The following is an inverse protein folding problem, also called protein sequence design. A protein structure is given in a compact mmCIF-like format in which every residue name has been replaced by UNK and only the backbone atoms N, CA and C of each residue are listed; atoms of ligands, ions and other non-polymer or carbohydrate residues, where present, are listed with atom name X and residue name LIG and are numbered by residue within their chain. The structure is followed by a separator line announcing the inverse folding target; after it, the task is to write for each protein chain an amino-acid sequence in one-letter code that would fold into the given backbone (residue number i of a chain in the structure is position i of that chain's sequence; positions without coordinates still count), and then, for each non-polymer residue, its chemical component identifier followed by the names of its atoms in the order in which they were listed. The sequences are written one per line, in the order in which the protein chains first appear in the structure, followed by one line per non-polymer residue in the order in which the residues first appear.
data_IF_444369690263
#
_entry.id   IF_444369690263
#
_cell.length_a   1.000
_cell.length_b   1.000
_cell.length_c   1.000
_cell.angle_alpha   90.00
_cell.angle_beta   90.00
_cell.angle_gamma   90.00
#
_symmetry.space_group_name_H-M   'P 1'
#
loop_
_entity.id
_entity.type
_entity.pdbx_description
1 polymer ?
#
# COMPACT_ATOMS: atom_id res chain seq x y z
N UNK A 1 1.85 25.95 -3.86
CA UNK A 1 0.51 24.96 -5.19
C UNK A 1 1.04 23.69 -5.11
N UNK A 2 0.15 23.01 -5.16
CA UNK A 2 0.46 21.62 -4.99
C UNK A 2 -0.10 20.84 -6.21
N UNK A 3 0.32 20.74 -7.85
CA UNK A 3 0.04 20.77 -8.56
C UNK A 3 0.20 19.26 -9.49
N UNK A 4 -0.93 18.45 -9.84
CA UNK A 4 0.12 17.21 -9.94
C UNK A 4 0.94 16.70 -11.60
N UNK A 5 1.32 15.99 -11.94
CA UNK A 5 2.24 15.77 -12.70
C UNK A 5 2.46 14.69 -13.35
N UNK A 6 1.94 13.78 -14.61
CA UNK A 6 2.50 12.64 -15.00
C UNK A 6 3.17 12.52 -16.73
N UNK A 7 3.89 11.43 -16.27
CA UNK A 7 4.81 11.46 -17.53
C UNK A 7 4.79 9.84 -17.82
N UNK A 8 5.54 8.98 -19.07
CA UNK A 8 5.18 8.14 -19.18
C UNK A 8 4.53 7.15 -19.95
N UNK A 9 4.11 5.96 -19.77
CA UNK A 9 3.42 4.88 -20.59
C UNK A 9 1.87 5.50 -19.74
N UNK A 10 1.00 5.47 -20.74
CA UNK A 10 -0.28 5.67 -20.82
C UNK A 10 -1.64 5.10 -21.42
N UNK A 11 -0.90 3.70 -22.05
CA UNK A 11 -2.15 2.79 -22.80
C UNK A 11 -3.07 2.51 -21.93
N UNK A 12 -3.48 2.62 -20.70
CA UNK A 12 -4.84 2.68 -19.48
C UNK A 12 -5.19 3.45 -19.13
N UNK A 13 -4.93 4.62 -19.38
CA UNK A 13 -4.82 6.62 -18.95
C UNK A 13 -4.52 6.81 -17.32
N UNK A 14 -3.62 5.58 -16.95
CA UNK A 14 -2.69 5.54 -15.99
C UNK A 14 -2.08 7.20 -15.71
N UNK A 15 -2.07 8.01 -16.86
CA UNK A 15 -1.56 9.61 -16.20
C UNK A 15 -2.33 10.59 -16.43
N UNK A 16 -3.98 10.22 -16.19
CA UNK A 16 -4.79 11.17 -15.91
C UNK A 16 -4.87 12.19 -16.84
N UNK A 17 -4.60 12.13 -17.86
CA UNK A 17 -4.72 14.08 -18.69
C UNK A 17 -5.81 13.28 -19.93
N UNK A 18 -6.71 12.53 -19.70
CA UNK A 18 -8.08 12.83 -20.67
C UNK A 18 -7.56 11.38 -22.00
N UNK A 19 -6.63 11.23 -21.94
CA UNK A 19 -6.39 10.47 -23.12
C UNK A 19 -5.30 8.76 -22.90
N UNK A 20 -4.98 8.40 -23.83
CA UNK A 20 -3.81 6.88 -23.71
C UNK A 20 -2.68 7.14 -24.62
N UNK A 21 -2.23 8.75 -24.91
CA UNK A 21 -1.18 8.88 -25.13
C UNK A 21 0.15 9.07 -24.36
N UNK A 22 1.10 8.28 -24.92
CA UNK A 22 2.53 8.24 -23.90
C UNK A 22 2.79 9.52 -23.65
N UNK A 23 3.80 10.10 -22.79
CA UNK A 23 4.35 11.11 -22.72
C UNK A 23 5.87 11.47 -21.89
N UNK A 24 6.56 11.97 -22.61
CA UNK A 24 8.16 11.85 -22.82
C UNK A 24 8.80 12.84 -21.85
N UNK A 25 7.79 13.80 -21.77
CA UNK A 25 7.65 15.30 -20.24
C UNK A 25 6.94 14.52 -19.05
N UNK A 26 7.01 15.64 -18.65
CA UNK A 26 5.95 15.95 -17.25
C UNK A 26 5.05 16.79 -18.04
N UNK A 27 3.37 16.28 -17.78
CA UNK A 27 2.42 17.18 -18.05
C UNK A 27 1.68 16.97 -17.06
N UNK A 28 0.83 18.45 -16.68
CA UNK A 28 0.45 18.57 -15.33
C UNK A 28 -0.69 18.09 -15.72
N UNK A 29 -2.00 17.08 -14.80
CA UNK A 29 -3.20 16.88 -14.92
C UNK A 29 -3.85 17.77 -14.28
N UNK A 30 -4.84 18.18 -15.13
CA UNK A 30 -6.03 19.14 -14.87
C UNK A 30 -5.39 20.57 -14.72
N UNK A 31 -5.98 21.73 -13.55
CA UNK A 31 -5.63 22.69 -13.52
C UNK A 31 -5.95 22.80 -11.75
N UNK A 32 -5.89 21.82 -11.04
CA UNK A 32 -6.24 21.72 -9.61
C UNK A 32 -5.10 21.84 -8.89
N UNK A 33 -4.99 22.77 -7.94
CA UNK A 33 -3.64 22.70 -6.96
C UNK A 33 -3.63 22.23 -5.47
N UNK A 34 -4.20 21.52 -5.68
CA UNK A 34 -5.18 21.03 -4.12
C UNK A 34 -4.64 19.29 -3.64
N UNK A 35 -4.06 19.01 -4.16
CA UNK A 35 -3.35 17.65 -4.53
C UNK A 35 -2.78 17.36 -3.29
N UNK A 36 -2.87 16.48 -2.23
CA UNK A 36 -2.25 16.29 -1.19
C UNK A 36 -0.96 15.61 -1.11
N UNK A 37 -1.24 14.53 -1.67
CA UNK A 37 -0.97 12.95 -1.44
C UNK A 37 -1.19 12.07 -2.44
N UNK A 38 -0.19 11.44 -3.06
CA UNK A 38 -0.41 10.02 -4.25
C UNK A 38 0.23 9.02 -3.71
N UNK A 39 -0.47 7.86 -4.20
CA UNK A 39 0.30 6.60 -4.70
C UNK A 39 -0.19 6.05 -5.78
N UNK A 40 0.22 5.18 -6.12
CA UNK A 40 0.19 4.26 -7.49
C UNK A 40 0.40 2.80 -7.38
N UNK A 41 -0.82 2.37 -7.98
CA UNK A 41 -0.48 0.99 -8.42
C UNK A 41 0.39 0.48 -9.74
N UNK A 42 -0.14 -0.71 -10.26
CA UNK A 42 0.06 -0.95 -11.17
C UNK A 42 -0.74 -0.25 -12.81
N UNK A 43 -0.45 0.29 -13.30
CA UNK A 43 -1.11 1.27 -14.44
C UNK A 43 -2.26 1.93 -14.18
N UNK A 44 -2.97 2.42 -12.18
CA UNK A 44 -3.23 3.65 -12.47
C UNK A 44 -3.11 4.41 -10.91
N UNK A 45 -3.02 5.26 -10.66
CA UNK A 45 -2.90 6.18 -10.13
C UNK A 45 -4.83 6.47 -9.15
N UNK A 46 -3.73 7.04 -7.56
CA UNK A 46 -5.13 7.36 -6.77
C UNK A 46 -4.15 8.63 -5.86
N UNK A 47 -5.24 9.50 -5.75
CA UNK A 47 -4.48 10.79 -4.65
C UNK A 47 -5.63 11.29 -4.05
N UNK A 48 -5.08 11.62 -2.71
CA UNK A 48 -5.86 12.45 -1.83
C UNK A 48 -5.99 13.97 -1.99
N UNK A 49 -7.12 14.83 -1.71
CA UNK A 49 -6.96 16.44 -1.96
C UNK A 49 -6.81 16.42 -0.48
N UNK A 50 -6.27 18.35 -0.19
CA UNK A 50 -6.42 18.59 0.94
C UNK A 50 -7.83 18.77 1.54
N UNK A 51 -9.02 18.49 0.89
CA UNK A 51 -9.96 18.73 1.16
C UNK A 51 -10.45 17.16 1.65
N UNK A 52 -9.58 16.26 1.93
CA UNK A 52 -10.04 15.00 2.29
C UNK A 52 -10.57 14.22 1.34
N UNK A 53 -10.95 14.68 0.05
CA UNK A 53 -11.47 13.83 -0.99
C UNK A 53 -10.63 12.85 -2.06
N UNK A 54 -10.91 11.65 -1.77
CA UNK A 54 -9.95 10.70 -2.94
C UNK A 54 -10.56 10.72 -4.39
N UNK A 55 -9.20 10.31 -4.96
CA UNK A 55 -9.69 10.87 -6.44
C UNK A 55 -8.56 9.52 -7.01
N UNK A 56 -8.94 8.82 -8.22
CA UNK A 56 -8.44 7.86 -9.06
C UNK A 56 -8.82 7.54 -10.39
N UNK A 57 -7.59 7.18 -10.82
CA UNK A 57 -7.96 6.83 -13.16
C UNK A 57 -6.44 5.93 -13.13
N UNK A 58 -6.78 5.49 -14.29
CA UNK A 58 -6.23 4.58 -14.95
C UNK A 58 -6.78 2.94 -14.88
N UNK A 59 -6.11 2.42 -14.85
CA UNK A 59 -7.15 0.84 -15.21
C UNK A 59 -8.04 0.39 -14.02
N UNK A 60 -9.15 -0.04 -14.77
CA UNK A 60 -9.74 -0.74 -13.50
C UNK A 60 -10.43 -2.02 -13.68
N UNK A 61 -9.47 -2.97 -13.97
CA UNK A 61 -10.31 -4.47 -14.73
C UNK A 61 -10.51 -5.32 -13.12
N UNK A 62 -10.17 -4.76 -12.00
CA UNK A 62 -10.83 -5.30 -10.64
C UNK A 62 -11.15 -4.48 -9.69
N UNK A 63 -11.79 -3.28 -10.52
CA UNK A 63 -12.12 -2.51 -9.63
C UNK A 63 -11.35 -1.48 -8.50
N UNK A 64 -10.09 -1.25 -8.54
CA UNK A 64 -9.30 -0.77 -8.28
C UNK A 64 -9.39 0.91 -8.21
N UNK A 65 -10.32 1.25 -8.84
CA UNK A 65 -10.68 2.57 -8.60
C UNK A 65 -11.98 3.16 -8.06
N UNK A 66 -12.35 2.09 -7.47
CA UNK A 66 -13.46 2.36 -6.32
C UNK A 66 -14.44 2.99 -6.63
N UNK A 67 -15.10 2.70 -8.03
CA UNK A 67 -15.82 3.69 -8.62
C UNK A 67 -17.47 2.76 -8.35
N UNK A 68 -17.26 1.43 -8.39
CA UNK A 68 -18.27 0.37 -8.28
C UNK A 68 -19.21 -0.47 -9.39
N UNK A 69 -17.54 -0.37 -10.60
CA UNK A 69 -17.60 -1.03 -11.81
C UNK A 69 -15.97 -1.22 -11.76
N UNK A 70 -15.99 -1.50 -12.92
CA UNK A 70 -14.44 -1.90 -13.59
C UNK A 70 -14.28 -1.45 -14.85
N UNK A 71 -14.86 -0.21 -15.22
CA UNK A 71 -14.70 1.06 -16.54
C UNK A 71 -13.28 1.55 -15.82
N UNK A 72 -12.61 1.23 -16.98
CA UNK A 72 -10.97 2.14 -16.86
C UNK A 72 -11.36 3.67 -16.87
N UNK A 73 -10.65 4.82 -16.30
CA UNK A 73 -10.83 6.14 -16.73
C UNK A 73 -9.63 7.08 -17.13
N UNK A 74 -9.26 7.22 -17.81
CA UNK A 74 -7.99 7.96 -18.44
C UNK A 74 -7.56 10.32 -17.59
N UNK A 75 -8.67 9.96 -16.53
CA UNK A 75 -9.19 11.35 -15.84
C UNK A 75 -9.25 10.98 -14.50
N UNK A 76 -8.58 11.81 -13.98
CA UNK A 76 -8.91 11.55 -12.25
C UNK A 76 -10.64 11.94 -11.98
N UNK A 77 -10.97 10.84 -11.29
CA UNK A 77 -12.79 10.88 -11.12
C UNK A 77 -12.87 10.35 -9.52
N UNK A 78 -13.53 11.05 -8.77
CA UNK A 78 -13.58 11.25 -7.43
C UNK A 78 -14.51 9.40 -6.87
N UNK A 79 -13.46 9.41 -5.50
CA UNK A 79 -14.15 8.15 -5.00
C UNK A 79 -15.33 8.35 -4.22
N UNK A 80 -16.41 8.23 -4.68
CA UNK A 80 -17.55 8.46 -3.84
C UNK A 80 -17.48 9.67 -3.84
N UNK A 81 -18.52 10.61 -2.53
CA UNK A 81 -18.74 11.70 -1.93
C UNK A 81 -17.98 12.49 -0.27
N UNK A 82 -17.35 11.50 -0.08
CA UNK A 82 -16.84 11.71 1.37
C UNK A 82 -15.44 12.79 1.55
N UNK A 83 -15.03 13.41 2.31
CA UNK A 83 -14.34 14.14 2.25
C UNK A 83 -13.55 14.01 3.95
N UNK A 84 -13.45 12.44 4.38
CA UNK A 84 -12.62 11.95 5.47
C UNK A 84 -11.73 10.93 5.65
N UNK A 85 -11.24 10.77 4.23
CA UNK A 85 -9.77 10.69 3.46
C UNK A 85 -8.54 10.97 4.48
N UNK A 86 -7.80 10.07 4.69
CA UNK A 86 -6.78 10.75 5.33
C UNK A 86 -5.40 10.05 5.17
N UNK A 87 -5.36 9.16 4.60
CA UNK A 87 -4.24 8.01 4.02
C UNK A 87 -4.84 7.33 3.27
N UNK A 88 -3.40 7.26 1.64
CA UNK A 88 -4.03 5.66 1.46
C UNK A 88 -2.76 5.43 0.81
N UNK A 89 -2.85 4.15 0.50
CA UNK A 89 -2.01 3.06 -0.09
C UNK A 89 -2.05 2.37 -0.95
N UNK A 90 -1.78 1.91 -2.32
CA UNK A 90 -1.57 1.46 -3.23
C UNK A 90 -1.39 -0.10 -3.63
N UNK A 91 -1.67 -1.00 -3.50
CA UNK A 91 -0.45 -2.51 -4.12
C UNK A 91 -1.05 -2.11 -5.44
N UNK A 92 -0.27 -3.51 -5.84
CA UNK A 92 -0.64 -3.75 -7.40
C UNK A 92 -1.78 -3.08 -8.29
N UNK A 93 -3.20 -3.50 -7.61
CA UNK A 93 -4.70 -3.87 -8.06
C UNK A 93 -5.32 -3.52 -6.89
N UNK A 94 -4.64 -3.21 -6.29
CA UNK A 94 -5.89 -2.68 -4.74
C UNK A 94 -5.70 -1.66 -4.50
N UNK A 95 -6.20 -1.14 -3.50
CA UNK A 95 -6.19 0.40 -2.69
C UNK A 95 -6.54 -0.37 -1.45
N UNK A 96 -5.64 0.34 0.08
CA UNK A 96 -6.17 0.17 1.19
C UNK A 96 -6.12 1.38 1.44
N UNK A 97 -6.92 2.68 2.32
CA UNK A 97 -7.08 3.74 2.70
C UNK A 97 -7.48 3.63 4.07
N UNK A 98 -7.04 5.02 4.72
CA UNK A 98 -7.57 5.56 5.73
C UNK A 98 -8.34 6.61 6.26
N UNK A 99 -9.49 6.60 7.01
CA UNK A 99 -10.49 7.88 7.35
C UNK A 99 -10.02 8.49 8.43
N UNK A 100 -10.03 9.79 9.05
CA UNK A 100 -10.14 10.48 9.81
C UNK A 100 -10.62 9.89 11.33
N UNK A 101 -11.64 8.84 11.34
CA UNK A 101 -12.08 8.11 12.53
C UNK A 101 -11.38 6.94 12.69
N UNK A 102 -10.24 6.96 12.14
CA UNK A 102 -9.21 5.56 12.16
C UNK A 102 -9.44 4.48 11.71
N UNK A 103 -11.06 4.22 11.14
CA UNK A 103 -11.07 2.85 10.33
C UNK A 103 -10.46 3.32 8.53
N UNK A 104 -9.99 1.61 8.50
CA UNK A 104 -9.35 1.29 6.95
C UNK A 104 -10.32 0.76 6.93
N UNK A 105 -10.27 1.10 4.83
CA UNK A 105 -10.91 0.80 3.49
C UNK A 105 -10.35 0.01 2.77
N UNK A 106 -10.88 -1.18 2.02
CA UNK A 106 -10.04 -1.63 1.01
C UNK A 106 -10.80 -1.85 0.21
N UNK A 107 -10.21 -1.98 -1.39
CA UNK A 107 -11.32 -2.36 -2.59
C UNK A 107 -9.98 -3.05 -3.65
N UNK A 108 -10.49 -3.09 -4.76
CA UNK A 108 -9.39 -3.55 -6.00
C UNK A 108 -9.76 -4.97 -5.90
N UNK A 109 -8.36 -5.76 -6.60
CA UNK A 109 -8.23 -7.54 -6.44
C UNK A 109 -8.01 -7.80 -5.30
N UNK A 110 -9.03 -9.16 -4.57
CA UNK A 110 -8.67 -9.82 -3.56
C UNK A 110 -8.27 -11.48 -3.48
N UNK A 111 -7.92 -12.21 -4.63
CA UNK A 111 -7.48 -13.33 -5.10
C UNK A 111 -6.80 -13.93 -3.73
N UNK A 112 -5.65 -12.89 -3.03
CA UNK A 112 -4.79 -13.47 -1.61
C UNK A 112 -5.60 -13.15 -0.35
N UNK A 113 -6.44 -12.43 -0.09
CA UNK A 113 -7.28 -11.83 0.66
C UNK A 113 -7.22 -10.69 1.03
N UNK A 114 -6.40 -9.79 0.15
CA UNK A 114 -5.46 -8.45 0.58
C UNK A 114 -6.74 -7.50 1.06
N UNK A 115 -8.33 -7.51 0.35
CA UNK A 115 -8.94 -6.97 1.11
C UNK A 115 -9.37 -7.03 2.56
N UNK A 116 -8.86 -7.77 3.02
CA UNK A 116 -9.17 -8.36 4.62
C UNK A 116 -10.59 -8.63 5.16
N UNK A 117 -11.38 -8.86 4.24
CA UNK A 117 -12.49 -9.63 4.19
C UNK A 117 -13.08 -11.08 4.66
N UNK A 118 -12.31 -11.49 5.16
CA UNK A 118 -12.98 -12.55 5.44
C UNK A 118 -12.91 -13.97 4.18
N UNK A 119 -12.92 -13.29 3.11
CA UNK A 119 -12.57 -13.89 1.95
C UNK A 119 -12.00 -13.71 0.68
N UNK A 120 -11.83 -14.27 -0.65
CA UNK A 120 -11.53 -13.86 -1.68
C UNK A 120 -12.10 -12.95 -3.11
N UNK A 121 -12.97 -12.54 -2.64
CA UNK A 121 -13.79 -11.66 -3.69
C UNK A 121 -13.17 -10.11 -3.61
N UNK A 122 -13.41 -9.62 -5.04
CA UNK A 122 -13.07 -8.32 -5.30
C UNK A 122 -13.98 -7.30 -5.35
N UNK A 123 -13.58 -6.37 -4.74
CA UNK A 123 -14.76 -5.16 -4.13
C UNK A 123 -14.69 -4.02 -5.26
N UNK A 124 -15.18 -3.36 -5.97
CA UNK A 124 -15.46 -2.27 -7.19
C UNK A 124 -15.28 -0.90 -6.27
N UNK A 125 -16.25 -1.27 -5.24
CA UNK A 125 -15.67 -0.39 -4.04
C UNK A 125 -15.66 -0.18 -2.88
N UNK A 126 -14.97 0.90 -1.95
CA UNK A 126 -14.81 1.03 -0.85
C UNK A 126 -15.52 0.13 0.44
N UNK A 127 -14.93 -1.25 0.88
CA UNK A 127 -15.17 -1.43 1.98
C UNK A 127 -14.46 -1.62 3.46
N UNK A 128 -14.83 -1.98 4.42
CA UNK A 128 -14.47 -1.37 5.87
C UNK A 128 -13.98 -2.71 5.93
N UNK A 129 -12.63 -2.54 6.81
CA UNK A 129 -11.78 -3.33 6.91
C UNK A 129 -12.43 -3.80 8.44
N UNK A 130 -12.93 -4.45 8.56
CA UNK A 130 -13.64 -5.30 10.46
C UNK A 130 -14.49 -3.69 10.88
N UNK A 131 -14.34 -3.87 12.23
CA UNK A 131 -15.47 -2.58 13.12
C UNK A 131 -13.86 -1.96 13.66
N UNK A 132 -12.84 -1.88 13.30
CA UNK A 132 -11.87 -1.23 14.47
C UNK A 132 -11.72 0.18 14.05
N UNK A 133 -11.44 1.20 14.77
CA UNK A 133 -11.17 2.58 14.85
C UNK A 133 -9.34 2.91 15.45
N UNK A 134 -8.93 2.03 15.56
CA UNK A 134 -7.41 2.19 16.07
C UNK A 134 -6.54 2.23 15.07
N UNK A 135 -6.75 2.22 13.98
CA UNK A 135 -5.51 1.92 12.86
C UNK A 135 -4.70 3.57 12.78
N UNK A 136 -3.56 3.08 12.67
CA UNK A 136 -2.88 4.60 12.60
C UNK A 136 -2.18 4.87 11.30
N UNK A 137 -1.03 3.75 11.33
CA UNK A 137 -0.20 3.68 9.76
C UNK A 137 -0.58 2.80 8.94
N UNK A 138 -0.77 2.74 7.74
CA UNK A 138 -1.03 1.79 6.54
C UNK A 138 -0.03 1.81 5.45
N UNK A 139 0.79 0.16 5.07
CA UNK A 139 1.04 0.41 4.10
C UNK A 139 0.15 -1.08 3.37
N UNK A 140 0.34 -1.03 1.70
CA UNK A 140 -0.28 -1.70 0.99
C UNK A 140 1.20 -2.21 -0.16
N UNK A 141 1.57 -3.54 -0.81
CA UNK A 141 2.32 -3.88 -1.70
C UNK A 141 2.22 -4.89 -2.53
N UNK A 142 2.84 -5.71 -2.90
CA UNK A 142 2.32 -6.85 -3.66
C UNK A 142 2.87 -7.04 -5.12
N UNK A 143 2.99 -8.36 -5.45
CA UNK A 143 3.54 -8.30 -6.79
C UNK A 143 2.14 -8.43 -7.88
N UNK A 144 2.37 -9.78 -8.87
CA UNK A 144 1.19 -9.20 -9.80
C UNK A 144 0.01 -10.05 -9.59
N UNK A 145 -0.25 -11.51 -8.36
CA UNK A 145 -1.30 -11.77 -7.74
C UNK A 145 -1.55 -11.98 -6.07
N UNK A 146 -0.54 -11.17 -5.96
CA UNK A 146 0.13 -11.28 -4.25
C UNK A 146 -0.11 -10.06 -3.69
N UNK A 147 -1.15 -9.61 -2.75
CA UNK A 147 -1.44 -8.30 -2.52
C UNK A 147 -1.27 -8.61 -0.97
N UNK A 148 -0.57 -7.94 -0.48
CA UNK A 148 -0.24 -7.67 1.20
C UNK A 148 -0.44 -6.11 1.78
N UNK A 149 -0.84 -6.01 2.73
CA UNK A 149 -1.40 -4.71 3.62
C UNK A 149 -0.21 -5.40 5.28
N UNK A 150 0.31 -4.40 5.34
CA UNK A 150 1.03 -4.13 6.57
C UNK A 150 0.45 -2.72 7.37
N UNK A 151 0.13 -2.88 8.40
CA UNK A 151 -0.44 -1.75 9.28
C UNK A 151 -0.47 -1.97 10.71
N UNK A 152 -0.03 -0.76 11.42
CA UNK A 152 0.25 -0.35 12.97
C UNK A 152 -0.99 0.41 13.22
N UNK A 153 -1.06 -0.05 14.28
CA UNK A 153 -2.36 0.53 15.11
C UNK A 153 -2.05 1.70 16.10
N UNK A 154 -2.78 2.74 16.70
CA UNK A 154 -2.68 3.40 17.60
C UNK A 154 -1.72 2.94 19.08
N UNK A 155 -2.33 1.61 19.32
CA UNK A 155 -1.09 1.20 20.47
C UNK A 155 -0.02 0.43 20.11
N UNK A 156 0.68 1.02 19.25
CA UNK A 156 1.76 0.00 18.84
C UNK A 156 1.98 -1.55 17.56
N UNK A 157 0.89 -2.27 17.82
CA UNK A 157 0.72 -3.28 17.48
C UNK A 157 1.32 -3.38 16.25
N UNK A 158 1.73 -4.25 15.62
CA UNK A 158 1.53 -4.66 14.10
C UNK A 158 0.78 -5.78 13.06
N UNK A 159 0.05 -5.78 12.07
CA UNK A 159 -0.79 -6.52 11.73
C UNK A 159 -0.80 -6.28 10.32
N UNK A 160 -0.64 -7.58 9.46
CA UNK A 160 -0.79 -8.11 8.42
C UNK A 160 -1.67 -8.86 7.90
N UNK A 161 -1.76 -9.01 6.51
CA UNK A 161 -2.58 -9.71 5.44
C UNK A 161 -2.27 -9.92 4.39
N UNK A 162 -3.40 -10.50 3.65
CA UNK A 162 -2.74 -11.40 2.17
C UNK A 162 -1.98 -12.12 1.60
N UNK A 163 -0.96 -12.20 0.96
CA UNK A 163 -0.66 -13.60 0.54
C UNK A 163 0.56 -13.42 1.06
N UNK A 164 0.87 -14.60 1.78
CA UNK A 164 1.72 -15.13 3.07
C UNK A 164 3.01 -15.86 2.32
N UNK A 165 2.95 -16.06 1.14
CA UNK A 165 4.25 -16.49 0.12
C UNK A 165 5.89 -15.92 0.70
N UNK A 166 6.50 -16.71 1.02
CA UNK A 166 7.85 -16.64 1.79
C UNK A 166 7.84 -16.06 2.96
N UNK A 167 6.94 -16.47 3.74
CA UNK A 167 6.69 -15.85 5.06
C UNK A 167 6.31 -14.61 5.54
N UNK A 168 6.32 -13.56 3.86
CA UNK A 168 5.86 -12.18 4.13
C UNK A 168 5.44 -11.27 5.27
N UNK A 169 4.17 -12.23 6.01
CA UNK A 169 3.46 -11.66 6.68
C UNK A 169 4.10 -11.93 8.13
N UNK A 170 5.03 -12.57 8.27
CA UNK A 170 5.46 -12.26 9.76
C UNK A 170 4.54 -13.40 10.76
N UNK A 171 4.28 -14.31 10.57
CA UNK A 171 3.50 -15.25 11.55
C UNK A 171 4.18 -16.53 11.62
N UNK A 172 5.21 -16.70 11.16
CA UNK A 172 6.76 -18.15 11.17
C UNK A 172 5.98 -19.46 10.33
N UNK A 173 5.21 -18.26 9.52
CA UNK A 173 4.29 -19.63 8.30
C UNK A 173 4.37 -18.68 6.90
N UNK A 174 3.96 -20.07 5.77
CA UNK A 174 3.42 -18.99 4.62
C UNK A 174 2.43 -19.02 3.86
N UNK A 175 1.57 -18.87 5.41
CA UNK A 175 -0.09 -19.29 5.12
C UNK A 175 -0.90 -17.60 4.78
N UNK A 176 -1.42 -17.46 4.00
CA UNK A 176 -2.29 -15.96 3.31
C UNK A 176 -3.26 -15.77 4.26
N UNK A 177 -3.75 -14.85 4.69
CA UNK A 177 -4.58 -14.58 5.91
C UNK A 177 -5.89 -13.73 5.05
N UNK A 178 -6.95 -14.11 4.89
CA UNK A 178 -8.05 -13.24 4.19
C UNK A 178 -8.90 -12.07 5.17
N UNK A 179 -8.25 -12.22 6.31
CA UNK A 179 -8.30 -10.88 7.16
C UNK A 179 -7.04 -10.51 8.55
N UNK A 180 -7.02 -9.21 9.21
CA UNK A 180 -5.91 -8.72 9.52
C UNK A 180 -5.72 -10.25 10.62
N UNK A 181 -3.99 -9.59 11.03
CA UNK A 181 -3.60 -10.60 11.90
C UNK A 181 -2.95 -9.95 12.65
N UNK A 182 -2.48 -10.12 14.00
CA UNK A 182 -0.95 -9.53 14.35
C UNK A 182 -0.04 -10.49 14.90
N UNK A 183 0.67 -9.46 14.08
CA UNK A 183 2.50 -10.32 13.97
C UNK A 183 2.43 -9.92 15.25
N UNK A 184 2.88 -11.38 16.34
CA UNK A 184 3.66 -11.60 17.56
C UNK A 184 2.83 -10.41 18.75
N UNK A 185 3.46 -9.96 19.83
CA UNK A 185 3.16 -9.34 20.70
C UNK A 185 3.42 -8.05 21.41
N UNK A 186 4.39 -7.63 20.23
CA UNK A 186 4.96 -6.00 20.61
C UNK A 186 4.13 -4.95 19.79
N UNK A 187 3.95 -3.97 21.08
CA UNK A 187 3.33 -2.78 21.14
C UNK A 187 4.47 -1.38 20.73
N UNK A 188 5.57 -1.18 19.88
CA UNK A 188 6.49 -0.72 19.64
C UNK A 188 6.63 -0.54 18.12
N UNK A 189 5.61 -0.96 17.31
CA UNK A 189 6.04 -0.62 15.81
C UNK A 189 5.57 0.83 15.16
N UNK A 190 5.95 1.35 14.35
CA UNK A 190 6.02 2.37 13.84
C UNK A 190 5.49 2.75 12.65
N UNK A 191 6.49 2.46 11.63
CA UNK A 191 6.60 2.24 10.20
C UNK A 191 6.37 1.84 9.48
N UNK A 192 5.80 1.24 8.72
CA UNK A 192 4.86 -0.50 8.42
C UNK A 192 5.76 0.39 6.78
N UNK A 193 6.34 -0.95 5.88
CA UNK A 193 6.21 -0.94 4.18
C UNK A 193 6.14 -2.14 3.81
N UNK A 194 4.98 -2.09 2.85
CA UNK A 194 5.00 -3.61 2.32
C UNK A 194 5.47 -3.88 1.13
N UNK A 195 6.39 -4.47 0.91
CA UNK A 195 6.90 -4.32 -0.47
C UNK A 195 6.37 -5.98 -1.58
N UNK A 196 7.05 -6.16 -2.20
CA UNK A 196 6.31 -7.08 -3.27
C UNK A 196 6.74 -8.46 -2.69
N UNK A 197 7.47 -9.12 -1.89
CA UNK A 197 7.46 -10.06 -2.16
C UNK A 197 8.68 -10.48 -0.28
N UNK A 198 8.38 -9.04 0.30
CA UNK A 198 9.13 -9.12 1.74
C UNK A 198 8.70 -7.68 2.17
N UNK A 199 8.48 -7.77 3.97
CA UNK A 199 8.18 -6.52 4.30
C UNK A 199 9.32 -5.56 5.69
N UNK A 200 9.34 -4.84 5.64
CA UNK A 200 10.21 -3.62 6.57
C UNK A 200 9.24 -2.84 7.75
N UNK A 201 9.68 -3.02 8.85
CA UNK A 201 9.29 -1.97 9.81
C UNK A 201 10.48 -1.10 10.70
N UNK A 202 10.12 -0.10 11.18
CA UNK A 202 10.86 0.48 11.94
C UNK A 202 9.48 0.48 13.50
N UNK A 203 10.53 0.09 14.48
CA UNK A 203 10.19 0.46 15.90
C UNK A 203 10.24 2.11 16.04
N UNK A 204 9.66 2.45 17.23
CA UNK A 204 9.66 3.32 18.10
C UNK A 204 11.02 4.08 18.68
N UNK A 205 11.94 2.60 18.89
CA UNK A 205 13.09 2.78 19.34
C UNK A 205 14.45 2.87 18.09
N UNK A 206 13.64 3.51 16.71
CA UNK A 206 14.29 3.08 15.47
C UNK A 206 15.55 2.57 15.14
N UNK A 207 14.56 0.90 15.47
CA UNK A 207 15.58 -0.03 14.93
C UNK A 207 14.71 -0.38 13.60
N UNK A 208 15.23 -1.43 12.48
CA UNK A 208 14.81 -2.00 11.32
C UNK A 208 14.80 -2.90 11.27
N UNK A 209 13.49 -3.88 11.14
CA UNK A 209 13.39 -5.07 11.18
C UNK A 209 13.13 -5.02 9.34
N UNK A 210 13.34 -6.52 9.37
CA UNK A 210 12.88 -7.03 7.99
C UNK A 210 12.47 -8.63 7.67
N UNK A 211 11.37 -9.00 7.25
CA UNK A 211 11.00 -10.68 7.09
C UNK A 211 10.50 -10.77 5.47
N UNK A 212 9.81 -11.43 5.45
CA UNK A 212 9.75 -12.29 3.90
C UNK A 212 10.95 -13.08 2.80
N UNK A 213 10.64 -12.63 1.90
CA UNK A 213 11.67 -13.16 0.84
C UNK A 213 13.13 -12.88 1.03
N UNK A 214 14.44 -13.43 1.27
CA UNK A 214 16.02 -12.96 1.47
C UNK A 214 16.35 -13.15 -0.23
N UNK A 215 15.82 -13.47 -1.19
CA UNK A 215 16.23 -13.31 -2.11
C UNK A 215 17.22 -12.20 -2.78
N UNK A 216 18.01 -12.25 -3.86
CA UNK A 216 19.08 -11.10 -3.88
C UNK A 216 19.74 -10.38 -2.45
N UNK A 217 19.34 -10.81 -1.45
CA UNK A 217 20.18 -9.96 -0.34
C UNK A 217 19.34 -8.84 0.41
N UNK A 218 18.11 -8.87 0.09
CA UNK A 218 17.17 -7.77 -0.23
C UNK A 218 16.24 -7.41 1.73
N UNK A 219 16.73 -8.50 2.47
CA UNK A 219 16.76 -8.65 3.78
C UNK A 219 17.54 -7.53 4.51
N UNK A 220 18.93 -8.08 3.99
CA UNK A 220 20.08 -7.53 4.61
C UNK A 220 20.43 -7.97 5.72
N UNK A 221 20.35 -9.39 6.17
CA UNK A 221 20.50 -9.80 6.77
C UNK A 221 22.32 -11.08 6.40
N UNK A 222 22.67 -10.19 5.66
CA UNK A 222 24.61 -10.81 5.19
C UNK A 222 24.38 -12.34 4.27
N UNK A 223 22.81 -12.37 4.01
CA UNK A 223 22.92 -14.13 3.40
C UNK A 223 21.32 -13.83 2.52
N UNK A 224 20.83 -14.82 1.66
CA UNK A 224 19.68 -14.68 0.91
C UNK A 224 18.16 -15.98 1.64
N UNK A 225 18.55 -16.30 2.70
CA UNK A 225 17.62 -16.98 3.55
C UNK A 225 16.27 -16.07 3.25
N UNK A 226 15.35 -16.58 3.15
CA UNK A 226 13.56 -16.26 3.58
C UNK A 226 13.29 -16.12 4.99
N UNK A 227 12.87 -14.69 5.99
CA UNK A 227 12.39 -15.13 7.22
C UNK A 227 10.81 -14.96 7.28
N UNK A 228 10.45 -16.11 7.89
CA UNK A 228 8.94 -15.73 8.44
C UNK A 228 8.34 -15.05 9.59
N UNK A 229 9.57 -15.03 10.22
CA UNK A 229 8.94 -13.79 11.51
C UNK A 229 10.12 -12.65 11.26
N UNK A 230 9.96 -11.22 11.74
CA UNK A 230 10.11 -10.07 11.79
C UNK A 230 12.29 -10.34 12.59
N UNK A 231 12.95 -9.80 11.44
CA UNK A 231 14.62 -10.00 12.24
C UNK A 231 14.72 -8.47 11.78
N UNK A 232 15.59 -7.98 12.96
CA UNK A 232 16.09 -7.02 13.10
C UNK A 232 17.85 -6.76 12.17
N UNK A 233 17.96 -5.53 11.69
CA UNK A 233 19.01 -5.59 11.01
C UNK A 233 20.21 -4.55 11.63
N UNK A 234 21.14 -5.54 11.90
CA UNK A 234 21.83 -5.15 12.66
C UNK A 234 21.34 -4.19 14.12
N UNK A 235 22.47 -3.75 14.53
CA UNK A 235 22.69 -3.06 15.90
C UNK A 235 22.00 -1.70 16.20
N UNK A 236 21.53 -0.58 14.57
CA UNK A 236 21.48 0.46 14.55
C UNK A 236 19.97 0.53 14.85
N UNK A 237 19.74 1.64 15.69
CA UNK A 237 18.39 2.43 16.03
C UNK A 237 18.34 3.80 15.73
N UNK A 238 18.38 4.11 14.68
CA UNK A 238 19.01 5.85 14.24
C UNK A 238 18.20 5.40 12.72
N UNK A 239 17.68 4.46 12.50
CA UNK A 239 16.75 4.18 11.44
C UNK A 239 15.15 5.24 11.52
N UNK A 240 14.94 5.98 10.22
CA UNK A 240 13.83 6.91 10.60
C UNK A 240 12.42 6.96 9.14
N UNK A 241 13.23 7.13 8.01
CA UNK A 241 12.36 6.62 6.90
C UNK A 241 11.85 5.71 5.77
N UNK A 242 11.19 4.87 5.71
CA UNK A 242 10.72 3.84 4.77
C UNK A 242 9.81 4.58 3.52
N UNK A 243 10.13 3.46 2.18
CA UNK A 243 9.66 4.08 1.22
C UNK A 243 8.39 3.76 1.29
N UNK A 244 7.13 5.01 0.65
CA UNK A 244 5.84 5.06 1.31
C UNK A 244 5.47 3.65 0.23
N UNK A 245 5.65 3.12 -0.76
CA UNK A 245 5.02 2.35 -1.67
C UNK A 245 6.30 1.49 -2.44
N UNK A 246 5.57 0.12 -2.53
CA UNK A 246 6.75 -0.46 -3.24
C UNK A 246 5.72 -1.95 -3.97
N UNK A 247 5.05 -1.35 -4.55
CA UNK A 247 4.74 -2.68 -5.56
C UNK A 247 5.36 -3.20 -6.65
N UNK A 248 6.56 -2.62 -7.14
CA UNK A 248 7.84 -3.11 -7.69
C UNK A 248 9.15 -3.17 -7.13
N UNK A 249 9.05 -3.13 -5.98
CA UNK A 249 10.64 -3.18 -4.97
C UNK A 249 11.76 -4.67 -4.90
N UNK A 250 12.18 -4.96 -5.79
CA UNK A 250 13.24 -6.31 -5.45
C UNK A 250 14.22 -5.96 -4.32
N UNK A 251 14.25 -4.55 -3.85
CA UNK A 251 15.38 -3.83 -3.54
C UNK A 251 15.06 -3.12 -1.49
N UNK A 252 15.58 -3.47 -0.80
CA UNK A 252 15.04 -2.97 0.76
C UNK A 252 15.86 -1.85 0.72
N UNK A 253 14.76 -0.68 1.12
CA UNK A 253 15.83 0.94 1.35
C UNK A 253 15.40 1.66 2.96
N UNK A 254 15.82 2.14 3.12
CA UNK A 254 16.05 2.90 4.38
C UNK A 254 16.43 4.23 4.93
N UNK A 255 16.15 5.62 5.11
CA UNK A 255 16.91 6.46 5.63
C UNK A 255 17.30 6.33 7.23
N UNK A 256 18.41 6.77 7.54
CA UNK A 256 19.37 7.32 8.66
C UNK A 256 19.29 8.50 8.76
N UNK A 257 19.14 8.72 10.48
CA UNK A 257 19.36 10.44 10.66
C UNK A 257 21.07 10.04 11.25
#
# INVERSE_FOLDING_TARGET
NNTLWSWGGNGDGQLGLGDTSQRNSPVQVGALTDWLYLSSGYKFGIALKTDGTLWAWGQNTYGQLGQGNTTSYSSPVQVGALTTWEAVAAGKYFVLAKKTDGTIWSWGNNDSGQSGQGNTTDYSSPVQVGALTTWDTISAGGGTTDGTCEVVKTDGTLWTWGSGGNGRLGHNNTTSYSSPVQVGALTTWSKPMAGNTFMQAIKTDGTLWTWGSGTNGRLAQGNTTDYSSPVQIGALSTWNILPSTSTAQSTGMAIKN
#
